data_IF_544797085565
#
_entry.id   IF_544797085565
#
_cell.length_a   1.000
_cell.length_b   1.000
_cell.length_c   1.000
_cell.angle_alpha   90.00
_cell.angle_beta   90.00
_cell.angle_gamma   90.00
#
_symmetry.space_group_name_H-M   'P 1'
#
loop_
_entity.id
_entity.type
_entity.pdbx_description
1 polymer ?
#
# COMPACT_ATOMS: atom_id res chain seq x y z
N UNK A 1 64.27 -8.81 -45.12
CA UNK A 1 63.11 -8.16 -45.92
C UNK A 1 62.20 -8.45 -45.13
N UNK A 2 62.17 -7.23 -44.20
CA UNK A 2 60.93 -7.74 -43.44
C UNK A 2 59.68 -6.58 -43.32
N UNK A 3 58.63 -6.50 -43.84
CA UNK A 3 57.11 -6.06 -44.34
C UNK A 3 56.44 -5.55 -42.70
N UNK A 4 57.07 -4.32 -42.21
CA UNK A 4 55.82 -3.72 -41.08
C UNK A 4 54.66 -3.82 -41.74
N UNK A 5 53.50 -4.15 -40.68
CA UNK A 5 51.82 -3.87 -41.37
C UNK A 5 51.41 -2.98 -39.95
N UNK A 6 51.29 -1.76 -40.14
CA UNK A 6 50.51 -0.95 -38.62
C UNK A 6 48.84 -1.75 -38.66
N UNK A 7 49.07 -1.51 -37.19
CA UNK A 7 47.75 -1.85 -36.23
C UNK A 7 46.87 -0.63 -36.48
N UNK A 8 45.49 -1.35 -37.22
CA UNK A 8 44.71 0.14 -37.05
C UNK A 8 43.95 -0.08 -35.71
N UNK A 9 43.99 0.61 -34.86
CA UNK A 9 43.28 0.74 -33.59
C UNK A 9 42.08 1.68 -33.89
N UNK A 10 41.11 0.60 -33.76
CA UNK A 10 39.37 1.06 -34.41
C UNK A 10 38.29 1.94 -32.63
N UNK A 11 38.67 3.13 -32.69
CA UNK A 11 37.47 3.58 -31.39
C UNK A 11 36.26 3.58 -31.46
N UNK A 12 35.95 3.10 -31.07
CA UNK A 12 33.93 2.81 -30.48
C UNK A 12 33.78 3.43 -29.96
N UNK A 13 33.03 4.65 -30.69
CA UNK A 13 32.54 5.21 -29.64
C UNK A 13 30.85 4.73 -29.12
N UNK A 14 30.65 4.92 -27.97
CA UNK A 14 29.37 4.04 -27.65
C UNK A 14 28.73 5.34 -27.24
N UNK A 15 27.83 5.31 -27.76
CA UNK A 15 26.79 6.52 -28.02
C UNK A 15 25.99 6.08 -26.54
N UNK A 16 25.93 6.06 -25.27
CA UNK A 16 24.86 6.63 -24.22
C UNK A 16 23.70 7.20 -24.38
N UNK A 17 22.67 6.42 -24.73
CA UNK A 17 21.32 6.97 -24.72
C UNK A 17 20.70 6.85 -23.42
N UNK A 18 20.72 7.97 -22.69
CA UNK A 18 19.95 8.35 -21.63
C UNK A 18 18.57 8.73 -21.80
N UNK A 19 17.78 7.71 -21.96
CA UNK A 19 16.15 7.42 -21.90
C UNK A 19 15.48 8.43 -20.16
N UNK A 20 15.03 9.75 -20.63
CA UNK A 20 14.39 10.16 -19.78
C UNK A 20 13.23 9.78 -20.38
N UNK A 21 12.85 9.13 -19.12
CA UNK A 21 11.20 8.52 -19.11
C UNK A 21 10.87 9.96 -18.37
N UNK A 22 10.26 10.21 -19.37
CA UNK A 22 9.18 12.16 -18.94
C UNK A 22 7.90 11.31 -19.49
N UNK A 23 7.09 10.40 -18.71
CA UNK A 23 5.47 10.37 -18.71
C UNK A 23 5.52 9.76 -16.98
N UNK A 24 5.21 11.15 -16.58
CA UNK A 24 4.22 11.19 -15.67
C UNK A 24 2.70 10.52 -15.87
N UNK A 25 2.62 9.71 -16.04
CA UNK A 25 0.72 9.13 -15.88
C UNK A 25 1.11 8.90 -14.55
N UNK A 26 -0.52 10.08 -14.74
CA UNK A 26 -1.46 9.66 -13.24
C UNK A 26 -2.02 8.31 -13.49
N UNK A 27 -0.91 7.71 -13.55
CA UNK A 27 -1.36 5.72 -12.71
C UNK A 27 -1.30 4.96 -11.89
N UNK A 28 -2.23 4.74 -11.08
CA UNK A 28 -2.22 3.65 -10.60
C UNK A 28 -1.70 2.84 -10.06
N UNK A 29 -0.36 2.40 -9.43
CA UNK A 29 0.68 1.19 -9.20
C UNK A 29 -0.16 0.28 -8.90
N UNK A 30 -0.08 -1.03 -9.03
CA UNK A 30 0.15 -1.95 -8.22
C UNK A 30 0.83 -2.45 -7.08
N UNK A 31 0.08 -2.40 -6.04
CA UNK A 31 1.08 -2.48 -4.87
C UNK A 31 0.16 -4.06 -4.27
N UNK A 32 1.19 -4.80 -3.96
CA UNK A 32 1.20 -6.09 -3.11
C UNK A 32 0.36 -5.96 -1.39
N UNK A 33 -0.68 -6.73 -1.26
CA UNK A 33 -1.35 -6.03 -0.18
C UNK A 33 -0.35 -5.85 1.33
N UNK A 34 1.01 -6.80 1.46
CA UNK A 34 2.07 -7.27 2.63
C UNK A 34 2.80 -6.17 2.22
N UNK A 35 2.72 -5.63 0.89
CA UNK A 35 3.98 -4.39 0.95
C UNK A 35 3.26 -3.07 1.21
N UNK A 36 2.07 -3.01 1.36
CA UNK A 36 1.40 -1.55 2.26
C UNK A 36 2.04 -0.93 3.31
N UNK A 37 2.30 0.30 3.21
CA UNK A 37 2.82 1.80 3.67
C UNK A 37 1.71 2.52 4.74
N UNK A 38 1.83 2.84 5.59
CA UNK A 38 1.32 4.00 6.39
C UNK A 38 1.05 5.08 5.48
N UNK A 39 0.44 5.61 5.01
CA UNK A 39 0.07 7.18 3.80
C UNK A 39 -0.25 6.30 2.85
N UNK A 40 -0.15 5.43 2.35
CA UNK A 40 -0.55 4.72 0.98
C UNK A 40 -2.00 5.05 0.71
N UNK A 41 -2.59 5.72 -0.33
CA UNK A 41 -3.31 5.99 -1.05
C UNK A 41 -4.00 4.85 -1.83
N UNK A 42 -5.44 4.45 -1.36
CA UNK A 42 -6.14 3.25 -2.05
C UNK A 42 -7.27 3.33 -3.29
N UNK A 43 -7.34 3.02 -4.39
CA UNK A 43 -7.86 2.80 -5.00
C UNK A 43 -8.90 1.67 -4.77
N UNK A 44 -10.40 1.50 -4.64
CA UNK A 44 -10.85 0.09 -4.49
C UNK A 44 -10.91 -0.23 -5.93
N UNK A 45 -10.81 -1.78 -5.97
CA UNK A 45 -11.17 -2.60 -6.86
C UNK A 45 -12.46 -2.82 -7.71
N UNK A 46 -12.81 -2.83 -8.68
CA UNK A 46 -13.48 -2.57 -9.49
C UNK A 46 -14.52 -3.67 -9.48
N UNK A 47 -13.69 -5.16 -8.84
CA UNK A 47 -14.22 -6.09 -8.87
C UNK A 47 -14.17 -7.15 -7.47
N UNK A 48 -15.18 -7.24 -7.05
CA UNK A 48 -15.11 -8.21 -5.32
C UNK A 48 -14.52 -9.79 -5.94
N UNK A 49 -13.53 -9.54 -4.97
CA UNK A 49 -12.54 -10.62 -5.00
C UNK A 49 -12.53 -11.33 -3.40
N UNK A 50 -12.44 -12.76 -3.02
CA UNK A 50 -12.49 -13.34 -2.15
C UNK A 50 -11.41 -13.50 -1.06
N UNK A 51 -10.12 -12.76 -1.92
CA UNK A 51 -8.62 -12.46 -1.47
C UNK A 51 -8.05 -11.51 -2.06
N UNK A 52 -7.99 -10.53 -1.34
CA UNK A 52 -7.35 -9.15 -1.89
C UNK A 52 -5.80 -9.62 -2.27
N UNK A 53 -4.46 -9.72 -2.94
CA UNK A 53 -3.16 -10.31 -2.90
C UNK A 53 -2.53 -8.79 -3.56
N UNK A 54 -3.43 -8.23 -4.09
CA UNK A 54 -2.77 -6.35 -4.68
C UNK A 54 -3.92 -5.58 -4.52
N UNK A 55 -3.97 -4.60 -4.38
CA UNK A 55 -4.31 -2.90 -4.51
C UNK A 55 -3.53 -2.20 -5.31
N UNK A 56 -4.53 -1.49 -6.13
CA UNK A 56 -3.96 -0.30 -6.64
C UNK A 56 -3.92 1.04 -6.05
N UNK A 57 -2.91 1.17 -5.37
CA UNK A 57 -2.56 3.12 -4.85
C UNK A 57 -1.70 4.06 -5.68
N UNK A 58 -2.32 5.32 -5.28
CA UNK A 58 -2.00 6.14 -6.26
C UNK A 58 -1.02 7.81 -5.27
N UNK A 59 -0.77 8.90 -6.15
CA UNK A 59 -0.65 9.56 -4.91
C UNK A 59 -2.03 10.15 -4.28
N UNK A 60 -2.00 10.66 -3.05
CA UNK A 60 -2.98 11.49 -2.19
C UNK A 60 -3.64 12.63 -2.71
N UNK A 61 -3.06 12.65 -3.55
CA UNK A 61 -3.32 14.31 -4.61
C UNK A 61 -4.38 13.65 -5.44
N UNK A 62 -4.42 12.55 -5.91
CA UNK A 62 -5.31 12.01 -6.73
C UNK A 62 -6.66 11.29 -6.23
N UNK A 63 -7.92 11.31 -6.99
CA UNK A 63 -8.92 10.55 -6.20
C UNK A 63 -8.76 9.54 -6.05
N UNK A 64 -9.17 8.84 -4.84
CA UNK A 64 -8.86 7.47 -4.09
C UNK A 64 -10.13 7.44 -2.75
N UNK A 65 -10.18 6.11 -2.74
CA UNK A 65 -11.43 5.68 -1.43
C UNK A 65 -10.99 5.80 -0.14
N UNK A 66 -9.61 5.37 -0.17
CA UNK A 66 -9.20 4.74 1.20
C UNK A 66 -7.68 5.10 1.75
N UNK A 67 -7.20 5.52 2.99
CA UNK A 67 -5.67 5.47 2.93
C UNK A 67 -5.18 4.61 4.06
N UNK A 68 -4.39 4.07 4.05
CA UNK A 68 -3.94 3.02 4.94
C UNK A 68 -2.93 4.32 6.47
N UNK A 69 -3.51 4.16 7.51
CA UNK A 69 -3.97 4.79 8.50
C UNK A 69 -2.91 3.73 9.63
N UNK A 70 -2.81 3.06 9.75
CA UNK A 70 -2.10 2.36 10.62
C UNK A 70 -1.63 0.20 10.08
N UNK A 71 -0.53 -0.06 10.60
CA UNK A 71 -0.17 -1.34 10.42
C UNK A 71 0.05 -1.97 11.83
N UNK A 72 -0.94 -3.74 11.85
CA UNK A 72 -0.94 -3.83 13.56
C UNK A 72 -0.27 -5.33 13.36
N UNK A 73 1.24 -5.62 13.19
CA UNK A 73 1.51 -6.92 13.30
C UNK A 73 1.05 -7.23 14.42
N UNK A 74 1.51 -8.90 14.45
CA UNK A 74 1.10 -9.83 15.75
C UNK A 74 0.26 -9.98 15.68
N UNK A 75 -1.09 -9.55 15.00
CA UNK A 75 -2.24 -9.86 15.65
C UNK A 75 -2.67 -10.99 16.76
N UNK A 76 -3.42 -10.80 17.77
CA UNK A 76 -3.80 -11.99 18.51
C UNK A 76 -1.96 -12.71 19.07
N UNK A 77 -0.93 -11.90 19.24
CA UNK A 77 -0.11 -12.34 19.49
C UNK A 77 0.84 -13.70 18.63
N UNK A 78 0.17 -13.41 17.22
CA UNK A 78 0.87 -13.99 16.10
C UNK A 78 0.17 -16.15 16.59
N UNK A 79 -0.56 -16.21 16.83
CA UNK A 79 -0.62 -17.80 17.27
C UNK A 79 0.04 -18.89 16.05
N UNK A 80 0.22 -19.94 16.31
CA UNK A 80 0.78 -20.82 15.20
C UNK A 80 -0.14 -21.15 14.32
N UNK A 81 -1.70 -20.81 14.62
CA UNK A 81 -2.83 -21.65 14.12
C UNK A 81 -3.94 -20.22 13.70
N UNK A 82 -4.09 -20.14 12.15
CA UNK A 82 -4.90 -18.88 12.10
C UNK A 82 -6.42 -19.00 13.09
N UNK A 83 -6.28 -17.59 13.53
CA UNK A 83 -7.51 -17.53 14.97
C UNK A 83 -8.85 -17.60 14.10
N UNK A 84 -8.83 -17.57 12.85
CA UNK A 84 -10.49 -17.27 12.24
C UNK A 84 -10.78 -15.87 12.15
N UNK A 85 -11.64 -15.69 10.87
CA UNK A 85 -12.01 -14.15 11.02
C UNK A 85 -13.02 -13.88 11.90
N UNK A 86 -13.50 -14.34 12.64
CA UNK A 86 -14.41 -13.57 13.51
C UNK A 86 -13.31 -13.17 14.79
N UNK A 87 -12.14 -13.85 15.36
CA UNK A 87 -11.46 -13.42 16.05
C UNK A 87 -10.52 -12.31 15.67
N UNK A 88 -10.01 -12.28 14.31
CA UNK A 88 -9.31 -11.16 13.47
C UNK A 88 -10.05 -10.31 13.76
N UNK A 89 -11.48 -10.35 13.51
CA UNK A 89 -12.51 -9.31 12.91
C UNK A 89 -12.65 -8.42 14.66
N UNK A 90 -12.88 -8.92 15.53
CA UNK A 90 -13.23 -8.44 16.95
C UNK A 90 -12.05 -7.67 17.06
N UNK A 91 -10.58 -8.36 17.04
CA UNK A 91 -9.40 -7.51 16.87
C UNK A 91 -9.19 -6.74 16.51
N UNK A 92 -9.23 -6.65 15.03
CA UNK A 92 -9.35 -5.11 14.27
C UNK A 92 -10.65 -3.99 14.62
N UNK A 93 -11.00 -4.42 14.89
CA UNK A 93 -12.28 -3.40 15.05
C UNK A 93 -11.40 -2.59 16.49
N UNK A 94 -11.12 -2.79 17.82
CA UNK A 94 -10.66 -2.37 19.09
C UNK A 94 -8.92 -1.81 18.43
N UNK A 95 -8.03 -2.54 17.43
CA UNK A 95 -6.68 -2.29 17.26
C UNK A 95 -7.07 -0.90 16.11
N UNK A 96 -7.76 -0.81 15.41
CA UNK A 96 -7.96 -0.10 14.41
C UNK A 96 -8.38 1.50 15.28
N UNK A 97 -9.70 0.96 15.66
CA UNK A 97 -10.17 2.22 16.45
C UNK A 97 -9.50 2.94 17.37
N UNK A 98 -8.19 2.23 17.95
CA UNK A 98 -7.26 3.17 18.85
C UNK A 98 -6.23 3.60 18.27
N UNK A 99 -6.04 3.65 17.04
CA UNK A 99 -4.73 4.46 15.82
C UNK A 99 -5.68 5.24 15.21
N UNK A 100 -6.55 5.36 15.46
CA UNK A 100 -7.38 6.31 14.48
C UNK A 100 -7.30 7.65 14.41
N UNK A 101 -7.28 7.95 16.15
CA UNK A 101 -7.23 9.76 16.77
C UNK A 101 -5.78 9.73 16.33
N UNK A 102 -4.77 8.93 16.48
CA UNK A 102 -3.28 9.30 16.41
C UNK A 102 -3.10 9.85 14.84
N UNK A 103 -3.71 9.23 13.70
CA UNK A 103 -3.53 9.48 12.45
C UNK A 103 -4.36 10.71 11.93
N UNK A 104 -5.76 10.49 12.42
CA UNK A 104 -5.98 12.01 11.98
C UNK A 104 -6.57 12.98 12.59
N UNK A 105 -6.34 12.97 14.01
CA UNK A 105 -6.63 13.56 14.75
C UNK A 105 -7.64 13.92 15.72
N UNK A 106 -8.55 13.07 15.17
CA UNK A 106 -9.89 13.35 16.16
C UNK A 106 -10.54 11.71 16.34
N UNK A 107 -11.15 11.19 17.64
CA UNK A 107 -11.37 10.37 17.34
C UNK A 107 -12.76 9.79 16.56
N UNK A 108 -12.54 8.67 16.15
CA UNK A 108 -12.99 8.11 15.27
C UNK A 108 -14.96 8.37 15.33
N UNK A 109 -15.18 8.49 16.12
CA UNK A 109 -16.56 8.86 16.99
C UNK A 109 -17.33 10.10 16.78
N UNK A 110 -16.34 10.89 16.39
CA UNK A 110 -16.51 12.71 16.36
C UNK A 110 -15.93 13.17 15.17
N UNK A 111 -15.48 11.79 14.23
CA UNK A 111 -14.97 11.75 12.55
C UNK A 111 -16.19 11.77 11.91
N UNK A 112 -15.89 12.38 10.62
CA UNK A 112 -16.95 12.14 9.49
C UNK A 112 -16.23 11.19 8.71
N UNK A 113 -15.13 10.65 8.87
CA UNK A 113 -14.26 9.67 8.52
C UNK A 113 -14.55 8.63 8.77
N UNK A 114 -14.92 7.25 8.48
CA UNK A 114 -15.03 5.68 8.82
C UNK A 114 -13.57 4.85 8.77
N UNK A 115 -13.48 3.93 9.47
CA UNK A 115 -12.48 2.99 8.99
C UNK A 115 -12.06 1.64 8.65
N UNK A 116 -11.96 0.70 8.41
CA UNK A 116 -12.30 0.08 7.67
C UNK A 116 -10.68 -1.13 7.89
N UNK A 117 -10.95 -1.89 7.67
CA UNK A 117 -9.45 -3.47 7.71
C UNK A 117 -9.30 -4.04 6.40
N UNK A 118 -7.93 -4.32 6.42
CA UNK A 118 -7.58 -6.12 5.58
C UNK A 118 -6.72 -6.93 6.62
N UNK A 119 -7.74 -8.10 6.73
CA UNK A 119 -7.36 -8.94 7.29
C UNK A 119 -6.39 -9.81 6.68
N UNK A 120 -5.25 -10.78 7.44
CA UNK A 120 -4.62 -11.52 6.73
C UNK A 120 -5.28 -12.81 6.85
N UNK A 121 -4.88 -13.38 5.25
CA UNK A 121 -5.73 -14.52 4.81
C UNK A 121 -5.08 -15.52 5.75
N UNK A 122 -5.36 -17.16 5.20
CA UNK A 122 -5.79 -18.10 5.95
C UNK A 122 -4.04 -18.42 5.82
N UNK A 123 -3.91 -18.50 4.43
CA UNK A 123 -2.50 -18.54 3.20
C UNK A 123 -1.47 -17.89 3.74
N UNK A 124 -2.12 -16.64 3.96
CA UNK A 124 -0.81 -15.45 4.87
C UNK A 124 -0.09 -15.40 5.78
N UNK A 125 -1.49 -16.25 6.59
CA UNK A 125 -1.05 -16.51 8.13
C UNK A 125 0.03 -17.18 7.88
N UNK A 126 -0.70 -18.61 7.47
CA UNK A 126 0.63 -19.44 7.49
C UNK A 126 1.82 -19.09 6.35
N UNK A 127 1.97 -18.43 5.62
CA UNK A 127 3.56 -17.29 5.45
C UNK A 127 3.73 -16.51 6.32
N UNK A 128 3.24 -16.26 7.30
CA UNK A 128 3.69 -15.49 8.58
C UNK A 128 3.11 -14.31 8.62
N UNK A 129 2.41 -13.98 7.23
CA UNK A 129 1.79 -12.56 7.59
C UNK A 129 0.33 -12.45 8.86
N UNK A 130 1.22 -11.60 9.84
CA UNK A 130 -0.11 -11.76 10.67
C UNK A 130 -0.52 -10.57 10.98
N UNK A 131 -0.50 -9.81 10.22
CA UNK A 131 -0.38 -7.86 10.15
C UNK A 131 -1.96 -7.79 9.22
N UNK A 132 -2.31 -7.04 10.33
CA UNK A 132 -3.94 -6.13 10.41
C UNK A 132 -3.58 -4.84 9.82
N UNK A 133 -3.81 -4.60 8.59
CA UNK A 133 -3.89 -3.33 7.70
C UNK A 133 -5.29 -2.20 7.99
N UNK A 134 -5.50 -1.27 8.93
CA UNK A 134 -6.28 -0.32 9.00
C UNK A 134 -6.09 0.92 8.19
N UNK A 135 -7.00 0.83 7.53
CA UNK A 135 -7.50 1.86 6.70
C UNK A 135 -8.96 3.10 6.91
N UNK A 136 -8.82 4.46 6.54
CA UNK A 136 -9.32 5.37 6.71
C UNK A 136 -10.20 5.22 5.44
N UNK A 137 -11.32 5.60 5.03
CA UNK A 137 -12.57 5.55 4.22
C UNK A 137 -13.59 6.60 4.50
N UNK A 138 -14.39 7.14 3.00
CA UNK A 138 -15.38 8.35 3.64
C UNK A 138 -16.91 6.66 3.27
N UNK A 139 -17.95 7.53 3.32
CA UNK A 139 -19.55 6.73 3.03
C UNK A 139 -19.66 7.90 1.82
N UNK A 140 -19.15 9.00 1.40
CA UNK A 140 -19.74 10.13 0.53
C UNK A 140 -18.80 10.29 -0.90
N UNK A 141 -18.26 11.38 -0.81
CA UNK A 141 -17.14 11.64 -2.05
C UNK A 141 -15.81 11.16 -1.64
N UNK A 142 -15.17 10.56 -2.50
CA UNK A 142 -14.01 10.35 -2.64
C UNK A 142 -13.25 11.32 -1.98
N UNK A 143 -11.75 10.71 -1.36
CA UNK A 143 -10.69 11.40 -0.69
C UNK A 143 -9.87 12.43 -1.72
N UNK A 144 -9.37 13.44 -1.92
CA UNK A 144 -8.73 13.79 -2.53
C UNK A 144 -7.58 14.57 -2.14
N UNK A 145 -7.16 14.30 -0.98
CA UNK A 145 -5.68 14.80 -0.24
C UNK A 145 -5.66 13.76 1.08
N UNK A 146 -4.58 13.40 1.35
CA UNK A 146 -4.31 12.45 2.27
C UNK A 146 -5.20 13.36 3.77
N UNK A 147 -5.53 12.59 4.55
CA UNK A 147 -6.30 12.84 6.24
C UNK A 147 -5.52 12.59 7.15
N UNK A 148 -4.24 12.14 7.19
CA UNK A 148 -2.98 12.28 8.19
C UNK A 148 -3.30 13.97 8.75
N UNK A 149 -3.96 14.22 10.42
CA UNK A 149 -3.70 15.47 10.99
C UNK A 149 -4.54 16.14 10.63
N UNK A 150 -5.65 15.61 9.63
CA UNK A 150 -6.51 16.77 8.74
C UNK A 150 -8.00 17.15 10.05
N UNK A 151 -8.34 16.33 11.31
CA UNK A 151 -9.05 16.68 12.28
C UNK A 151 -10.49 16.31 12.11
N UNK A 152 -10.45 15.80 10.74
CA UNK A 152 -12.07 15.53 9.87
C UNK A 152 -12.74 14.80 11.31
#
# INVERSE_FOLDING_TARGET
>A
MGALRPAGTALVVGAAVAGCSLFGGDGADSTQVLALEVGDCVVTPDEVQAELTDVSTVACDTTHQMEVYALVPDALDGPDAYPGADALTEFADGACAERFAEYVGVDYRDSDLFFTYLLPSTRGWSEGDTTVTCLVTTTGEPLTASVAGSGR
#
